data_IF_079516364454
#
_entry.id   IF_079516364454
#
_cell.length_a   1.000
_cell.length_b   1.000
_cell.length_c   1.000
_cell.angle_alpha   90.00
_cell.angle_beta   90.00
_cell.angle_gamma   90.00
#
_symmetry.space_group_name_H-M   'P 1'
#
loop_
_entity.id
_entity.type
_entity.pdbx_description
1 polymer ?
#
# COMPACT_ATOMS: atom_id res chain seq x y z
N UNK A 1 69.00 28.96 -6.58
CA UNK A 1 68.26 30.94 -6.82
C UNK A 1 68.49 31.71 -5.99
N UNK A 2 68.77 33.03 -5.83
CA UNK A 2 68.74 33.64 -5.44
C UNK A 2 67.71 34.49 -5.06
N UNK A 3 66.86 34.93 -3.82
CA UNK A 3 65.47 35.25 -3.56
C UNK A 3 65.24 36.45 -3.93
N UNK A 4 66.40 37.47 -4.55
CA UNK A 4 66.11 38.35 -5.10
C UNK A 4 65.52 38.43 -6.59
N UNK A 5 66.15 37.50 -6.93
CA UNK A 5 65.65 37.41 -8.29
C UNK A 5 64.39 36.93 -8.75
N UNK A 6 63.94 35.81 -7.83
CA UNK A 6 62.85 34.84 -7.48
C UNK A 6 61.59 36.67 -7.35
N UNK A 7 62.12 36.84 -6.25
CA UNK A 7 60.92 38.06 -6.05
C UNK A 7 60.98 38.73 -7.47
N UNK A 8 61.09 39.04 -8.24
CA UNK A 8 60.88 40.05 -9.61
C UNK A 8 60.46 39.24 -10.38
N UNK A 9 60.72 37.69 -10.38
CA UNK A 9 59.89 36.57 -11.53
C UNK A 9 58.74 36.26 -10.85
N UNK A 10 58.26 36.21 -9.69
CA UNK A 10 57.25 35.94 -9.01
C UNK A 10 55.82 37.07 -8.45
N UNK A 11 56.40 38.33 -8.67
CA UNK A 11 55.43 39.68 -8.64
C UNK A 11 55.11 38.98 -6.57
N UNK A 12 55.94 38.31 -5.89
CA UNK A 12 55.77 38.14 -4.45
C UNK A 12 57.47 39.11 -3.51
N UNK A 13 56.63 40.06 -3.01
CA UNK A 13 57.91 40.80 -2.09
C UNK A 13 58.77 39.92 -1.45
N UNK A 14 60.16 40.67 -1.91
CA UNK A 14 61.36 39.73 -0.97
C UNK A 14 61.02 39.46 0.22
N UNK A 15 60.41 40.40 1.25
CA UNK A 15 60.36 40.05 2.36
C UNK A 15 59.31 38.87 2.81
N UNK A 16 58.20 38.47 2.09
CA UNK A 16 57.55 37.31 1.61
C UNK A 16 58.30 36.23 1.36
N UNK A 17 58.62 36.40 0.43
CA UNK A 17 60.03 35.13 0.57
C UNK A 17 61.10 34.55 1.67
N UNK A 18 61.87 35.63 1.98
CA UNK A 18 62.49 35.49 3.40
C UNK A 18 61.96 35.03 3.83
N UNK A 19 60.33 35.58 4.60
CA UNK A 19 59.83 34.96 5.07
C UNK A 19 59.70 33.24 5.32
N UNK A 20 59.24 33.25 3.88
CA UNK A 20 58.40 31.28 3.79
C UNK A 20 59.89 30.95 3.84
N UNK A 21 61.20 31.21 3.29
CA UNK A 21 62.42 30.47 3.32
C UNK A 21 62.91 30.12 4.73
N UNK A 22 62.77 31.07 5.55
CA UNK A 22 63.05 30.95 7.27
C UNK A 22 62.30 30.16 7.80
N UNK A 23 60.60 29.82 7.39
CA UNK A 23 59.75 28.69 7.77
C UNK A 23 60.04 27.41 7.49
N UNK A 24 60.31 27.55 5.98
CA UNK A 24 61.07 26.29 5.48
C UNK A 24 62.05 25.69 5.78
N UNK A 25 63.11 26.45 6.22
CA UNK A 25 64.28 26.09 6.91
C UNK A 25 63.96 25.47 8.19
N UNK A 26 63.11 25.97 9.21
CA UNK A 26 62.80 25.72 10.41
C UNK A 26 62.37 24.49 10.47
N UNK A 27 61.11 24.39 9.50
CA UNK A 27 60.15 23.30 9.89
C UNK A 27 59.12 22.38 8.39
N UNK A 28 60.82 22.71 7.55
CA UNK A 28 60.46 21.77 6.25
C UNK A 28 58.94 22.36 5.82
N UNK A 29 58.61 21.68 4.93
CA UNK A 29 56.89 22.04 3.83
C UNK A 29 56.13 22.14 4.73
N UNK A 30 55.70 21.36 5.94
CA UNK A 30 54.70 21.85 6.68
C UNK A 30 54.91 23.43 7.20
N UNK A 31 55.93 24.24 7.22
CA UNK A 31 56.07 25.37 7.46
C UNK A 31 55.93 26.42 6.55
N UNK A 32 55.47 25.42 5.64
CA UNK A 32 54.91 26.84 4.65
C UNK A 32 53.44 26.78 4.57
N UNK A 33 52.89 25.55 5.28
CA UNK A 33 51.08 25.60 5.29
C UNK A 33 50.69 27.09 6.06
N UNK A 34 49.48 27.54 5.19
CA UNK A 34 48.85 28.35 6.28
C UNK A 34 48.10 27.69 7.34
N UNK A 35 49.31 28.26 8.53
CA UNK A 35 48.96 28.35 9.90
C UNK A 35 47.13 28.39 10.03
N UNK A 36 46.39 28.05 10.74
CA UNK A 36 44.85 28.14 10.96
C UNK A 36 45.52 28.83 11.95
N UNK A 37 44.69 30.05 12.33
CA UNK A 37 44.81 30.97 13.40
C UNK A 37 44.75 30.15 14.69
N UNK A 38 45.41 30.06 15.88
CA UNK A 38 45.04 29.87 17.19
C UNK A 38 43.86 29.64 17.51
N UNK A 39 42.77 30.39 17.40
CA UNK A 39 41.40 30.91 17.72
C UNK A 39 40.82 30.26 16.96
N UNK A 40 40.75 29.67 15.83
CA UNK A 40 40.05 29.32 15.14
C UNK A 40 38.97 28.16 15.43
N UNK A 41 37.93 28.50 15.90
CA UNK A 41 37.03 27.48 16.57
C UNK A 41 36.41 28.25 17.92
N UNK A 42 37.48 28.89 18.87
CA UNK A 42 37.41 29.20 19.91
C UNK A 42 36.18 30.72 19.41
N UNK A 43 34.79 30.80 20.02
CA UNK A 43 33.68 31.46 20.34
C UNK A 43 34.18 32.38 21.64
N UNK A 44 34.38 34.07 21.20
CA UNK A 44 34.61 34.88 22.85
C UNK A 44 33.01 35.28 22.69
N UNK A 45 32.42 33.74 23.26
CA UNK A 45 30.73 34.53 23.84
C UNK A 45 30.74 33.08 24.89
N UNK A 46 29.75 33.46 25.83
CA UNK A 46 29.37 33.19 26.51
C UNK A 46 28.41 31.42 26.34
N UNK A 47 28.32 30.33 26.91
CA UNK A 47 28.45 29.10 26.44
C UNK A 47 26.85 29.13 26.75
N UNK A 48 26.66 29.54 27.49
CA UNK A 48 25.08 29.77 27.84
C UNK A 48 24.53 30.74 26.57
N UNK A 49 24.68 31.45 25.90
CA UNK A 49 24.38 32.06 24.88
C UNK A 49 24.16 31.30 23.79
N UNK A 50 25.99 30.79 23.37
CA UNK A 50 25.38 29.70 22.49
C UNK A 50 24.14 28.80 22.58
N UNK A 51 24.09 28.51 23.27
CA UNK A 51 23.02 27.05 24.05
C UNK A 51 21.53 28.15 23.33
N UNK A 52 21.39 29.42 23.73
CA UNK A 52 19.89 29.64 23.50
C UNK A 52 19.90 30.00 22.27
N UNK A 53 21.02 30.59 21.20
CA UNK A 53 20.90 30.56 19.83
C UNK A 53 20.41 29.32 19.28
N UNK A 54 21.30 28.36 19.55
CA UNK A 54 20.76 27.16 19.43
C UNK A 54 19.59 26.48 19.57
N UNK A 55 18.97 26.77 20.93
CA UNK A 55 17.49 26.51 20.93
C UNK A 55 16.58 27.26 20.26
N UNK A 56 16.83 28.01 20.06
CA UNK A 56 16.31 29.18 19.07
C UNK A 56 15.89 28.71 17.12
N UNK A 57 17.08 28.39 17.33
CA UNK A 57 17.05 27.84 15.78
C UNK A 57 16.70 26.56 15.88
N UNK A 58 16.36 25.70 16.37
CA UNK A 58 15.93 24.23 17.03
C UNK A 58 14.61 24.51 17.10
N UNK A 59 13.57 25.65 17.36
CA UNK A 59 12.31 25.70 17.85
C UNK A 59 11.83 25.86 16.58
N UNK A 60 10.11 25.11 16.78
CA UNK A 60 9.22 25.42 15.57
C UNK A 60 8.01 25.97 15.80
N UNK A 61 8.03 26.98 15.10
CA UNK A 61 8.27 26.77 13.34
C UNK A 61 9.61 27.64 13.75
N UNK A 62 10.25 27.45 12.91
CA UNK A 62 12.00 27.83 13.12
C UNK A 62 11.82 29.38 12.52
N UNK A 63 12.40 30.19 13.75
CA UNK A 63 11.81 31.64 13.14
C UNK A 63 13.75 31.95 12.34
N UNK A 64 13.30 33.03 11.22
CA UNK A 64 13.94 33.45 10.49
C UNK A 64 15.40 33.75 11.56
N UNK A 65 16.93 34.08 10.85
CA UNK A 65 17.80 34.15 11.34
C UNK A 65 17.84 35.86 12.10
N UNK A 66 17.40 36.45 11.20
CA UNK A 66 17.04 38.23 11.87
C UNK A 66 16.61 38.11 12.43
N UNK A 67 15.37 37.42 12.70
CA UNK A 67 14.68 37.42 14.82
C UNK A 67 15.04 36.32 15.36
N UNK A 68 16.04 35.44 15.06
CA UNK A 68 17.06 35.22 16.05
C UNK A 68 17.92 35.80 16.95
N UNK A 69 18.28 36.61 15.91
CA UNK A 69 19.35 37.69 16.33
C UNK A 69 18.81 39.36 16.94
N UNK A 70 17.69 39.68 16.57
CA UNK A 70 16.71 40.16 17.51
C UNK A 70 16.41 39.92 19.06
N UNK A 71 16.36 38.66 18.89
CA UNK A 71 15.39 38.26 20.16
C UNK A 71 16.52 37.82 21.32
N UNK A 72 17.96 37.66 20.80
CA UNK A 72 19.43 36.93 21.43
C UNK A 72 19.85 38.64 21.86
N UNK A 73 19.48 39.37 21.18
CA UNK A 73 20.00 40.79 21.48
C UNK A 73 19.20 41.35 22.67
N UNK A 74 17.92 41.26 22.99
CA UNK A 74 16.53 41.74 23.60
C UNK A 74 17.07 40.92 25.10
N UNK A 75 17.44 39.80 24.88
CA UNK A 75 18.02 39.01 26.08
C UNK A 75 20.03 39.18 26.76
N UNK A 76 20.57 39.10 25.95
CA UNK A 76 22.02 40.05 26.06
C UNK A 76 21.97 41.08 26.80
N UNK A 77 20.86 41.86 26.43
CA UNK A 77 20.63 43.15 27.14
C UNK A 77 20.34 43.24 28.46
N UNK A 78 19.37 42.21 29.12
CA UNK A 78 18.47 42.04 30.20
C UNK A 78 20.07 40.94 31.24
N UNK A 79 20.58 40.11 30.52
CA UNK A 79 21.24 39.68 31.21
C UNK A 79 23.01 39.94 31.46
N UNK A 80 23.24 41.34 30.76
CA UNK A 80 24.65 42.04 30.66
C UNK A 80 25.70 40.63 30.00
N UNK A 81 25.31 40.09 29.03
CA UNK A 81 26.00 39.50 28.05
C UNK A 81 26.36 40.48 26.99
N UNK A 82 27.40 39.88 26.00
CA UNK A 82 28.01 40.24 25.06
C UNK A 82 27.35 40.07 23.97
N UNK A 83 26.97 41.37 23.18
CA UNK A 83 25.69 40.85 22.05
C UNK A 83 26.32 40.14 20.93
N UNK A 84 26.34 39.08 19.94
CA UNK A 84 26.73 39.08 19.16
C UNK A 84 26.31 39.85 17.64
N UNK A 85 27.20 39.75 16.72
CA UNK A 85 26.82 40.30 15.93
C UNK A 85 26.04 39.16 15.14
N UNK A 86 25.30 39.87 13.97
CA UNK A 86 24.76 39.15 13.08
C UNK A 86 25.05 37.87 12.11
N UNK A 87 26.19 37.96 11.72
CA UNK A 87 27.12 36.97 11.45
C UNK A 87 27.65 35.83 12.38
N UNK A 88 27.63 36.37 13.61
CA UNK A 88 27.95 35.10 14.62
C UNK A 88 27.05 34.33 14.90
N UNK A 89 25.44 35.09 14.89
CA UNK A 89 24.31 34.43 14.95
C UNK A 89 24.29 33.26 13.59
N UNK A 90 24.36 33.90 12.46
CA UNK A 90 24.16 33.16 11.24
C UNK A 90 25.02 31.93 11.08
N UNK A 91 26.24 32.30 11.27
CA UNK A 91 27.48 30.80 11.61
C UNK A 91 27.37 29.96 13.15
N UNK A 92 27.11 30.67 14.30
CA UNK A 92 26.53 29.53 14.70
C UNK A 92 25.12 28.46 14.32
N UNK A 93 24.69 29.30 13.90
CA UNK A 93 22.88 29.03 13.12
C UNK A 93 23.58 27.55 12.31
N UNK A 94 24.06 27.81 11.36
CA UNK A 94 24.72 27.31 10.15
C UNK A 94 25.46 26.00 10.26
N UNK A 95 26.77 25.71 11.30
CA UNK A 95 27.16 25.10 11.95
C UNK A 95 26.26 23.83 12.58
N UNK A 96 25.53 23.97 13.03
CA UNK A 96 24.76 23.25 14.20
C UNK A 96 24.70 22.13 12.76
N UNK A 97 24.50 20.76 13.64
CA UNK A 97 24.27 19.64 12.83
C UNK A 97 23.01 19.64 12.01
N UNK A 98 23.38 19.15 10.70
CA UNK A 98 21.92 19.35 9.58
C UNK A 98 21.58 17.91 10.42
N UNK A 99 21.27 16.94 10.87
CA UNK A 99 20.71 15.68 11.04
C UNK A 99 20.13 16.28 12.19
N UNK A 100 20.53 17.19 13.66
CA UNK A 100 19.68 17.64 14.72
C UNK A 100 18.92 18.82 14.32
N UNK A 101 18.94 19.61 13.08
CA UNK A 101 17.95 20.28 12.54
C UNK A 101 16.81 19.62 12.19
N UNK A 102 17.25 18.50 11.21
CA UNK A 102 16.00 18.12 10.31
C UNK A 102 15.37 16.80 10.86
N UNK A 103 16.01 16.71 12.14
CA UNK A 103 14.71 16.21 13.31
C UNK A 103 13.87 17.24 14.61
N UNK A 104 14.67 17.93 14.84
CA UNK A 104 13.93 19.23 15.53
C UNK A 104 12.54 20.00 15.05
N UNK A 105 13.56 19.92 13.81
CA UNK A 105 12.55 21.00 12.75
C UNK A 105 10.97 20.07 12.13
N UNK A 106 11.65 18.90 11.01
CA UNK A 106 10.90 18.32 10.27
C UNK A 106 10.70 16.82 11.12
N UNK A 107 11.25 16.12 11.88
CA UNK A 107 10.53 15.39 12.65
C UNK A 107 11.58 13.95 12.33
N UNK A 108 10.99 12.85 13.25
CA UNK A 108 12.06 11.72 12.84
C UNK A 108 12.20 10.88 11.55
N UNK A 109 10.74 10.85 11.42
CA UNK A 109 10.82 10.09 9.84
C UNK A 109 11.59 11.28 8.58
N UNK A 110 11.13 12.53 8.57
CA UNK A 110 12.73 13.00 7.59
C UNK A 110 14.11 13.02 8.07
N UNK A 111 14.14 13.07 9.47
CA UNK A 111 15.63 12.84 9.51
C UNK A 111 16.03 11.47 9.20
N UNK A 112 15.11 10.67 9.52
CA UNK A 112 15.62 8.71 8.75
C UNK A 112 16.26 9.43 7.60
N UNK A 113 14.70 9.35 6.43
CA UNK A 113 15.22 9.65 5.12
C UNK A 113 16.47 10.05 4.54
N UNK A 114 16.53 11.32 5.29
CA UNK A 114 17.53 12.27 5.13
C UNK A 114 19.30 12.30 5.66
N UNK A 115 19.12 11.23 6.82
CA UNK A 115 20.27 11.27 7.51
C UNK A 115 20.58 9.59 7.92
N UNK A 116 19.93 9.04 8.01
CA UNK A 116 20.26 7.30 8.44
C UNK A 116 21.00 6.58 6.77
N UNK A 117 21.77 6.21 7.28
CA UNK A 117 22.26 5.01 6.24
C UNK A 117 21.39 3.72 6.00
N UNK A 118 20.82 4.28 4.50
CA UNK A 118 20.08 3.12 3.82
C UNK A 118 20.70 1.93 3.51
N UNK A 119 21.16 1.19 3.88
CA UNK A 119 21.64 -0.27 3.38
C UNK A 119 21.09 -0.56 2.23
N UNK A 120 21.38 -0.16 1.11
CA UNK A 120 20.21 -0.52 -0.29
C UNK A 120 21.21 -2.21 -0.21
N UNK A 121 20.32 -3.45 0.59
CA UNK A 121 20.09 -4.57 -0.32
C UNK A 121 19.73 -4.55 -1.32
N UNK A 122 20.49 -5.80 -2.03
CA UNK A 122 20.31 -6.34 -3.39
C UNK A 122 20.18 -7.94 -2.94
N UNK A 123 19.21 -8.80 -3.88
CA UNK A 123 19.83 -10.26 -3.90
C UNK A 123 20.95 -10.40 -4.98
N UNK A 124 21.15 -11.55 -4.27
CA UNK A 124 22.53 -11.91 -5.60
C UNK A 124 22.36 -12.07 -6.64
N UNK A 125 20.64 -13.22 -7.01
CA UNK A 125 20.46 -14.25 -8.07
C UNK A 125 18.38 -13.73 -8.13
N UNK A 126 18.63 -13.98 -9.54
CA UNK A 126 16.90 -13.91 -9.85
C UNK A 126 16.09 -14.75 -8.77
N UNK A 127 14.83 -14.72 -8.69
CA UNK A 127 14.19 -15.14 -7.46
C UNK A 127 14.58 -15.93 -5.85
N UNK A 128 16.18 -15.16 -5.92
CA UNK A 128 16.87 -15.06 -4.68
C UNK A 128 16.13 -14.67 -3.51
N UNK A 129 15.10 -13.16 -3.56
CA UNK A 129 14.39 -12.36 -3.18
C UNK A 129 13.08 -12.13 -3.92
N UNK A 130 11.67 -11.84 -3.72
CA UNK A 130 10.70 -11.36 -4.19
C UNK A 130 9.69 -10.62 -3.14
N UNK A 131 10.30 -8.96 -3.76
CA UNK A 131 9.35 -8.24 -2.48
C UNK A 131 7.75 -8.45 -3.70
N UNK A 132 6.81 -8.43 -2.55
CA UNK A 132 5.24 -8.11 -2.63
C UNK A 132 4.79 -7.04 -1.73
N UNK A 133 3.75 -6.16 -2.21
CA UNK A 133 3.25 -5.24 -1.77
C UNK A 133 1.77 -4.73 -2.47
N UNK A 134 0.79 -4.20 -1.42
CA UNK A 134 -0.11 -3.29 -2.34
C UNK A 134 -0.32 -1.78 -2.43
N UNK A 135 -0.97 -1.31 -3.15
CA UNK A 135 -1.11 0.24 -3.52
C UNK A 135 -2.67 -0.09 -4.42
N UNK A 136 -3.34 1.55 -3.41
CA UNK A 136 -4.53 1.86 -3.93
C UNK A 136 -4.06 2.43 -5.07
N UNK A 137 -4.23 2.14 -6.70
CA UNK A 137 -4.51 3.27 -7.66
C UNK A 137 -5.33 4.54 -7.69
N UNK A 138 -4.50 5.25 -7.91
CA UNK A 138 -5.02 6.74 -8.31
C UNK A 138 -5.51 7.20 -9.49
N UNK A 139 -6.80 5.99 -9.43
CA UNK A 139 -7.57 5.78 -10.76
C UNK A 139 -8.81 5.58 -10.25
N UNK A 140 -10.44 6.15 -10.62
CA UNK A 140 -11.39 5.78 -10.87
C UNK A 140 -11.77 4.80 -12.19
N UNK A 141 -12.53 3.25 -11.71
CA UNK A 141 -13.04 2.49 -12.80
C UNK A 141 -14.14 1.97 -12.41
N UNK A 142 -14.91 1.55 -13.34
CA UNK A 142 -16.54 2.10 -13.60
C UNK A 142 -16.51 -0.05 -12.80
N UNK A 143 -17.29 0.37 -11.22
CA UNK A 143 -17.11 -1.39 -10.25
C UNK A 143 -18.80 -1.97 -11.31
N UNK A 144 -18.63 -2.82 -10.77
CA UNK A 144 -19.50 -4.11 -10.92
C UNK A 144 -20.96 -3.91 -11.02
N UNK A 145 -21.16 -2.94 -9.69
CA UNK A 145 -22.85 -2.16 -9.37
C UNK A 145 -22.85 -1.72 -9.98
N UNK A 146 -21.56 -0.30 -11.58
CA UNK A 146 -21.87 0.62 -12.19
C UNK A 146 -21.27 1.73 -11.44
N UNK A 147 -21.28 1.86 -9.95
CA UNK A 147 -20.78 2.71 -9.52
C UNK A 147 -19.45 3.23 -9.60
N UNK A 148 -18.74 3.92 -9.14
CA UNK A 148 -16.98 4.59 -8.98
C UNK A 148 -16.31 3.57 -8.55
N UNK A 149 -15.37 3.20 -8.46
CA UNK A 149 -14.55 2.34 -7.62
C UNK A 149 -13.57 2.59 -7.70
N UNK A 150 -12.61 2.38 -7.03
CA UNK A 150 -10.63 3.00 -6.90
C UNK A 150 -10.37 1.77 -6.77
N UNK A 151 -9.38 0.84 -7.63
CA UNK A 151 -8.85 -0.67 -7.32
C UNK A 151 -7.67 -0.34 -6.50
N UNK A 152 -7.30 -1.75 -6.16
CA UNK A 152 -6.06 -1.74 -5.74
C UNK A 152 -5.39 -2.80 -6.53
N UNK A 153 -4.20 -2.66 -6.28
CA UNK A 153 -3.07 -3.53 -7.00
C UNK A 153 -2.02 -3.97 -6.02
N UNK A 154 -1.76 -5.72 -6.25
CA UNK A 154 -0.85 -6.01 -5.35
C UNK A 154 -0.15 -6.81 -6.53
N UNK A 155 1.28 -6.38 -6.71
CA UNK A 155 2.74 -6.59 -7.41
C UNK A 155 3.56 -7.39 -6.24
N UNK A 156 4.25 -8.25 -7.27
CA UNK A 156 5.63 -9.40 -7.21
C UNK A 156 6.57 -9.00 -7.92
N UNK A 157 7.55 -8.27 -7.32
CA UNK A 157 8.74 -7.65 -7.75
C UNK A 157 9.78 -8.70 -7.89
N UNK A 158 10.79 -8.72 -8.52
CA UNK A 158 11.94 -9.91 -8.36
C UNK A 158 13.20 -8.42 -7.73
N UNK A 159 13.93 -8.72 -6.58
CA UNK A 159 14.47 -7.87 -6.15
C UNK A 159 15.55 -7.74 -6.51
N UNK A 160 16.46 -8.67 -7.11
CA UNK A 160 17.62 -8.65 -8.32
C UNK A 160 17.37 -8.05 -9.10
N UNK A 161 16.56 -8.24 -10.24
CA UNK A 161 16.41 -7.97 -11.71
C UNK A 161 15.54 -6.77 -11.85
N UNK A 162 14.54 -6.24 -10.84
CA UNK A 162 13.77 -5.41 -10.82
C UNK A 162 12.40 -5.74 -11.82
N UNK A 163 12.62 -6.94 -12.25
CA UNK A 163 11.18 -7.64 -12.80
C UNK A 163 9.91 -7.60 -12.27
N UNK A 164 9.23 -7.53 -12.94
CA UNK A 164 7.68 -7.72 -12.46
C UNK A 164 7.14 -9.11 -12.48
N UNK A 165 6.94 -9.90 -11.61
CA UNK A 165 6.91 -11.06 -11.73
C UNK A 165 5.19 -11.41 -11.94
N UNK A 166 4.63 -10.55 -11.31
CA UNK A 166 3.11 -11.06 -11.49
C UNK A 166 2.55 -9.98 -10.69
N UNK A 167 1.06 -9.86 -10.59
CA UNK A 167 0.22 -8.65 -10.09
C UNK A 167 -1.19 -9.45 -9.80
N UNK A 168 -1.38 -8.23 -9.52
CA UNK A 168 -3.52 -8.90 -9.40
C UNK A 168 -3.85 -7.62 -9.09
N UNK A 169 -5.19 -6.75 -10.06
CA UNK A 169 -5.61 -5.78 -9.88
C UNK A 169 -6.97 -6.55 -9.44
N UNK A 170 -7.75 -5.76 -8.50
CA UNK A 170 -8.88 -5.88 -8.08
C UNK A 170 -9.89 -4.43 -7.00
N UNK A 171 -11.04 -4.80 -7.11
CA UNK A 171 -11.99 -4.03 -6.40
C UNK A 171 -12.52 -4.28 -5.08
N UNK A 172 -12.13 -3.96 -3.91
CA UNK A 172 -12.31 -3.52 -2.53
C UNK A 172 -10.84 -3.86 -2.10
N UNK A 173 -10.86 -3.96 -0.47
CA UNK A 173 -10.04 -4.11 0.36
C UNK A 173 -8.70 -5.22 0.16
N UNK A 174 -7.69 -5.35 0.51
CA UNK A 174 -6.64 -6.33 0.28
C UNK A 174 -6.90 -7.62 0.72
N UNK A 175 -6.35 -8.42 0.63
CA UNK A 175 -7.07 -9.70 0.90
C UNK A 175 -5.65 -10.81 0.99
N UNK A 176 -5.58 -11.73 1.93
CA UNK A 176 -4.58 -13.30 1.30
C UNK A 176 -4.90 -13.89 0.06
N UNK A 177 -6.11 -13.55 -0.01
CA UNK A 177 -6.17 -13.94 -1.88
C UNK A 177 -5.91 -13.20 -2.71
N UNK A 178 -5.99 -11.63 -2.70
CA UNK A 178 -5.27 -11.09 -3.78
C UNK A 178 -3.67 -11.63 -4.25
N UNK A 179 -2.87 -11.71 -2.52
CA UNK A 179 -1.98 -12.39 -2.93
C UNK A 179 -1.20 -13.96 -3.27
N UNK A 180 -2.28 -14.07 -3.49
CA UNK A 180 -2.32 -15.72 -3.73
C UNK A 180 -2.08 -15.57 -4.99
N UNK A 181 -3.24 -14.44 -5.51
CA UNK A 181 -3.46 -14.60 -7.05
C UNK A 181 -2.69 -14.09 -7.53
N UNK A 182 -1.52 -13.15 -7.19
CA UNK A 182 -0.57 -12.12 -7.60
C UNK A 182 0.45 -13.44 -7.62
N UNK A 183 1.15 -14.10 -6.33
CA UNK A 183 1.82 -14.46 -6.41
C UNK A 183 1.45 -16.24 -7.64
N UNK A 184 0.16 -16.23 -7.86
CA UNK A 184 0.21 -17.43 -8.80
C UNK A 184 -0.20 -17.55 -9.88
N UNK A 185 -0.11 -16.51 -10.49
CA UNK A 185 1.04 -15.84 -11.34
C UNK A 185 1.98 -15.38 -11.75
N UNK A 186 2.80 -14.95 -10.38
CA UNK A 186 4.34 -14.86 -10.59
C UNK A 186 4.69 -16.23 -10.81
N UNK A 187 4.76 -17.34 -10.16
CA UNK A 187 5.13 -18.61 -9.96
C UNK A 187 5.01 -19.34 -11.20
N UNK A 188 3.93 -19.07 -11.66
CA UNK A 188 3.16 -19.63 -13.37
C UNK A 188 4.03 -19.28 -14.37
N UNK A 189 4.52 -20.22 -15.26
CA UNK A 189 4.85 -19.51 -16.62
C UNK A 189 3.34 -18.86 -17.59
N UNK A 190 4.27 -17.73 -18.03
CA UNK A 190 3.27 -16.88 -18.61
C UNK A 190 2.54 -17.36 -20.30
N UNK A 191 1.38 -17.29 -20.83
CA UNK A 191 1.32 -17.77 -22.29
C UNK A 191 2.23 -16.07 -23.15
N UNK A 192 2.58 -15.07 -22.64
CA UNK A 192 3.43 -14.43 -23.43
C UNK A 192 4.77 -14.66 -23.71
N UNK A 193 5.85 -15.46 -23.70
CA UNK A 193 7.09 -15.11 -24.30
C UNK A 193 8.18 -13.93 -23.76
N UNK A 194 7.28 -12.78 -24.11
CA UNK A 194 7.91 -11.69 -23.45
C UNK A 194 7.85 -11.17 -21.83
N UNK A 195 7.53 -12.14 -21.11
CA UNK A 195 7.34 -12.32 -19.33
C UNK A 195 7.85 -13.38 -19.35
N UNK A 196 8.75 -14.07 -19.42
CA UNK A 196 9.16 -14.99 -19.39
C UNK A 196 9.59 -15.40 -17.58
N UNK A 197 9.53 -14.56 -16.77
CA UNK A 197 9.63 -14.41 -15.52
C UNK A 197 8.86 -15.49 -14.47
N UNK A 198 9.17 -16.25 -14.14
CA UNK A 198 8.87 -17.62 -13.18
C UNK A 198 8.79 -18.32 -12.39
N UNK A 199 8.73 -19.07 -11.45
CA UNK A 199 9.40 -19.88 -10.42
C UNK A 199 9.20 -19.46 -9.04
N UNK A 200 9.64 -20.44 -8.08
CA UNK A 200 9.27 -20.62 -6.56
C UNK A 200 10.16 -19.52 -6.39
N UNK A 201 10.07 -18.12 -5.18
CA UNK A 201 11.59 -17.48 -4.83
C UNK A 201 11.94 -18.19 -3.46
N UNK A 202 13.04 -17.80 -2.83
CA UNK A 202 13.84 -18.87 -1.61
C UNK A 202 12.88 -17.95 -0.52
N UNK A 203 13.03 -16.99 -0.70
CA UNK A 203 12.64 -15.56 0.24
C UNK A 203 11.11 -14.51 -0.55
N UNK A 204 10.22 -14.68 0.47
CA UNK A 204 8.59 -13.93 0.07
C UNK A 204 9.57 -12.96 0.85
N UNK A 205 9.21 -11.34 0.68
CA UNK A 205 9.70 -10.11 1.56
C UNK A 205 7.98 -9.65 1.64
N UNK A 206 7.63 -9.64 2.46
CA UNK A 206 6.07 -8.80 2.73
C UNK A 206 5.81 -7.72 3.75
N UNK A 207 4.64 -6.99 3.65
CA UNK A 207 4.26 -6.44 5.09
C UNK A 207 3.97 -6.86 6.03
N UNK A 208 3.80 -6.39 7.55
CA UNK A 208 2.77 -7.11 8.48
C UNK A 208 1.46 -6.92 8.26
N UNK A 209 0.69 -6.54 7.16
CA UNK A 209 -0.40 -6.42 6.66
C UNK A 209 -1.51 -7.65 7.37
N UNK A 210 -2.59 -8.14 7.64
CA UNK A 210 -3.55 -8.74 7.95
C UNK A 210 -3.37 -9.83 6.97
N UNK A 211 -3.20 -9.62 5.76
CA UNK A 211 -3.40 -10.89 4.62
C UNK A 211 -2.02 -11.57 4.80
N UNK A 212 -1.07 -10.99 5.01
CA UNK A 212 0.47 -11.90 4.64
C UNK A 212 0.80 -12.24 6.34
N UNK A 213 -0.37 -11.84 7.18
CA UNK A 213 -0.54 -12.71 8.61
C UNK A 213 -0.75 -14.16 8.97
N UNK A 214 -1.76 -14.29 7.74
CA UNK A 214 -2.80 -15.36 7.76
C UNK A 214 -1.74 -16.47 7.46
N UNK A 215 -2.73 -17.56 8.76
CA UNK A 215 -2.35 -18.86 8.91
C UNK A 215 -1.71 -19.63 7.59
N UNK A 216 -2.99 -19.46 6.67
CA UNK A 216 -3.14 -20.03 5.36
C UNK A 216 -1.73 -19.61 4.25
N UNK A 217 -1.52 -18.41 4.32
CA UNK A 217 -0.13 -18.16 3.49
C UNK A 217 0.85 -18.85 3.83
N UNK A 218 1.13 -18.61 5.60
CA UNK A 218 2.47 -19.23 6.19
C UNK A 218 2.26 -20.77 5.66
N UNK A 219 1.13 -21.71 5.82
CA UNK A 219 1.40 -22.62 5.78
C UNK A 219 1.53 -22.72 3.76
N UNK A 220 1.50 -22.40 2.98
CA UNK A 220 1.37 -22.43 1.57
C UNK A 220 2.85 -21.99 1.34
N UNK A 221 3.13 -21.22 2.17
CA UNK A 221 4.92 -20.69 2.28
C UNK A 221 5.92 -21.96 2.23
N UNK A 222 5.02 -22.26 3.52
CA UNK A 222 6.23 -23.51 3.88
C UNK A 222 6.02 -25.21 2.98
N UNK A 223 4.82 -24.81 2.25
CA UNK A 223 4.42 -26.51 1.48
C UNK A 223 5.46 -26.30 -0.12
N UNK A 224 5.60 -24.51 -0.47
CA UNK A 224 6.27 -24.39 -1.22
C UNK A 224 7.83 -23.90 -1.36
N UNK A 225 8.21 -24.12 -0.06
CA UNK A 225 9.87 -23.96 0.67
C UNK A 225 9.91 -22.86 0.11
N UNK A 226 8.73 -21.74 0.67
CA UNK A 226 9.38 -20.38 0.47
C UNK A 226 9.17 -19.92 2.04
N UNK A 227 10.73 -19.08 1.85
CA UNK A 227 10.69 -18.43 2.77
C UNK A 227 9.88 -17.08 3.38
N UNK A 228 9.39 -17.11 4.36
CA UNK A 228 8.01 -15.95 4.35
C UNK A 228 9.19 -14.78 5.41
N UNK A 229 9.61 -13.45 4.76
CA UNK A 229 10.04 -12.47 6.09
C UNK A 229 9.16 -11.59 6.06
N UNK A 230 8.66 -10.55 7.11
CA UNK A 230 7.85 -9.81 7.36
C UNK A 230 8.90 -8.55 7.64
N UNK A 231 8.70 -7.05 7.07
CA UNK A 231 9.06 -6.14 7.40
C UNK A 231 9.20 -5.79 8.77
N UNK A 232 9.80 -5.27 9.50
CA UNK A 232 9.56 -4.63 11.14
C UNK A 232 8.60 -3.60 10.69
N UNK A 233 7.84 -3.44 11.97
CA UNK A 233 6.79 -2.58 11.74
C UNK A 233 7.70 -1.10 11.94
N UNK A 234 7.21 -0.15 11.17
CA UNK A 234 7.41 0.90 11.29
C UNK A 234 9.16 1.60 10.54
N UNK A 235 9.60 0.03 10.07
CA UNK A 235 10.63 0.08 9.23
C UNK A 235 10.94 -0.07 7.62
N UNK A 236 10.56 0.82 6.86
CA UNK A 236 10.25 0.62 5.35
C UNK A 236 11.61 0.54 4.85
N UNK A 237 12.95 0.36 5.40
CA UNK A 237 14.08 0.24 4.91
C UNK A 237 14.33 -0.86 3.85
N UNK A 238 13.19 -1.54 3.24
CA UNK A 238 13.25 -2.92 2.42
C UNK A 238 12.83 -2.47 1.06
N UNK A 239 11.62 -1.89 1.07
CA UNK A 239 10.55 -1.36 0.39
C UNK A 239 10.50 -0.68 -0.65
N UNK A 240 11.53 0.42 -1.03
CA UNK A 240 11.80 1.35 -1.61
C UNK A 240 11.97 0.70 -3.38
N UNK A 241 12.15 -0.50 -3.48
CA UNK A 241 11.89 -1.08 -4.93
C UNK A 241 10.88 -1.03 -5.58
N UNK A 242 10.02 -1.51 -4.85
CA UNK A 242 8.35 -1.90 -5.14
C UNK A 242 7.67 -0.44 -5.29
N UNK A 243 7.88 0.26 -3.98
CA UNK A 243 7.37 1.57 -3.94
C UNK A 243 7.57 2.31 -5.14
N UNK A 244 8.85 2.70 -5.44
CA UNK A 244 9.40 3.25 -6.91
C UNK A 244 8.42 2.85 -7.88
N UNK A 245 8.35 1.70 -7.59
CA UNK A 245 7.72 0.86 -8.98
C UNK A 245 6.23 1.10 -9.27
N UNK A 246 5.51 1.55 -7.49
CA UNK A 246 3.99 2.02 -7.69
C UNK A 246 4.20 3.47 -8.22
N UNK A 247 5.31 3.93 -7.73
CA UNK A 247 5.44 5.66 -8.29
C UNK A 247 5.09 6.19 -10.23
N UNK A 248 6.11 5.06 -10.75
CA UNK A 248 6.15 4.45 -11.98
C UNK A 248 5.42 4.21 -12.56
N UNK A 249 4.31 3.23 -11.90
CA UNK A 249 2.39 3.30 -12.43
C UNK A 249 1.74 4.33 -12.53
N UNK A 250 1.85 5.30 -11.35
CA UNK A 250 1.27 6.67 -11.65
C UNK A 250 1.82 7.31 -12.54
N UNK A 251 2.98 7.62 -12.52
CA UNK A 251 3.46 8.81 -13.25
C UNK A 251 3.39 8.40 -14.96
N UNK A 252 3.39 7.36 -15.59
CA UNK A 252 3.69 6.81 -16.87
C UNK A 252 2.23 6.25 -17.43
N UNK A 253 1.61 5.19 -16.60
CA UNK A 253 0.61 4.19 -16.95
C UNK A 253 -0.90 5.24 -16.27
N UNK A 254 -1.03 5.53 -15.33
CA UNK A 254 -2.37 6.00 -14.81
C UNK A 254 -2.17 7.25 -15.70
N UNK A 255 -1.25 8.38 -15.56
CA UNK A 255 -1.48 9.55 -15.79
C UNK A 255 -1.83 10.00 -16.93
N UNK A 256 -1.86 8.46 -17.86
CA UNK A 256 -2.33 8.44 -19.40
C UNK A 256 -4.07 7.45 -19.92
N UNK A 257 -4.66 7.19 -18.84
CA UNK A 257 -5.59 6.46 -18.49
C UNK A 257 -7.24 7.49 -18.11
N UNK A 258 -7.92 7.63 -18.77
CA UNK A 258 -9.14 8.23 -18.55
C UNK A 258 -9.65 7.59 -16.59
N UNK A 259 -10.05 8.45 -16.00
CA UNK A 259 -10.07 8.26 -14.66
C UNK A 259 -9.54 8.21 -13.55
N UNK A 260 -8.00 8.63 -13.86
CA UNK A 260 -7.13 9.06 -13.04
C UNK A 260 -6.70 10.49 -12.50
N UNK A 261 -6.52 9.75 -11.42
CA UNK A 261 -6.93 10.85 -10.14
C UNK A 261 -5.41 11.55 -9.79
N UNK A 262 -6.43 13.22 -9.72
CA UNK A 262 -4.85 14.37 -9.50
C UNK A 262 -5.41 15.13 -8.71
N UNK A 263 -4.27 16.22 -7.76
CA UNK A 263 -4.79 16.65 -6.43
C UNK A 263 -5.97 17.89 -7.31
N UNK A 264 -5.77 18.28 -8.23
CA UNK A 264 -6.66 19.20 -8.79
C UNK A 264 -8.44 18.88 -9.38
N UNK A 265 -8.36 17.24 -8.95
CA UNK A 265 -9.32 16.46 -10.07
C UNK A 265 -9.31 15.43 -8.95
N UNK A 266 -9.96 15.43 -7.73
CA UNK A 266 -10.45 13.91 -7.13
C UNK A 266 -10.86 12.95 -7.35
N UNK A 267 -12.10 13.84 -8.24
CA UNK A 267 -13.66 12.53 -9.12
C UNK A 267 -13.91 13.12 -10.03
N UNK A 268 -12.79 12.17 -10.97
CA UNK A 268 -13.23 12.02 -12.19
C UNK A 268 -13.81 11.61 -12.72
N UNK A 269 -14.28 11.20 -13.78
CA UNK A 269 -15.72 10.28 -14.40
C UNK A 269 -15.00 9.21 -14.59
N UNK A 270 -14.95 8.19 -14.10
CA UNK A 270 -14.38 6.34 -14.44
C UNK A 270 -15.21 6.03 -16.04
N UNK A 271 -13.92 5.74 -16.48
CA UNK A 271 -14.98 5.49 -18.06
C UNK A 271 -14.10 3.73 -18.39
N UNK A 272 -13.11 3.16 -17.63
CA UNK A 272 -12.73 2.19 -17.85
C UNK A 272 -13.22 1.18 -16.75
N UNK A 273 -13.35 0.03 -17.55
CA UNK A 273 -13.74 -1.49 -16.43
C UNK A 273 -12.50 -1.79 -15.87
N UNK A 274 -12.71 -2.69 -14.57
CA UNK A 274 -11.67 -3.14 -14.27
C UNK A 274 -10.67 -4.55 -15.18
N UNK A 275 -11.40 -4.82 -16.04
CA UNK A 275 -10.98 -5.51 -17.14
C UNK A 275 -9.69 -4.94 -17.80
N UNK A 276 -10.28 -3.38 -18.49
CA UNK A 276 -9.25 -2.72 -19.55
C UNK A 276 -8.56 -2.15 -18.61
N UNK A 277 -8.58 -1.96 -17.51
CA UNK A 277 -7.35 -1.20 -16.99
C UNK A 277 -6.24 -2.58 -16.33
N UNK A 278 -7.04 -4.02 -16.10
CA UNK A 278 -6.04 -4.99 -16.00
C UNK A 278 -5.28 -5.58 -17.42
N UNK A 279 -6.13 -5.27 -18.30
CA UNK A 279 -4.88 -5.00 -19.58
C UNK A 279 -4.15 -4.52 -20.29
N UNK A 280 -4.72 -2.92 -19.41
CA UNK A 280 -3.17 -1.80 -19.97
C UNK A 280 -2.34 -2.02 -18.70
N UNK A 281 -2.64 -2.60 -17.39
CA UNK A 281 -1.55 -3.26 -16.65
C UNK A 281 -0.52 -3.80 -17.21
N UNK A 282 -1.29 -5.46 -17.88
CA UNK A 282 -0.63 -6.12 -18.69
C UNK A 282 0.69 -5.36 -19.61
N UNK A 283 -0.10 -4.93 -20.10
CA UNK A 283 0.80 -4.15 -21.23
C UNK A 283 2.05 -3.14 -20.75
N UNK A 284 1.72 -2.38 -20.23
CA UNK A 284 2.60 -1.92 -19.51
C UNK A 284 3.71 -2.68 -18.48
N UNK A 285 3.28 -3.62 -18.28
CA UNK A 285 4.11 -4.78 -17.22
C UNK A 285 5.10 -5.04 -18.47
N UNK A 286 4.89 -5.77 -19.52
CA UNK A 286 5.94 -6.52 -20.48
C UNK A 286 6.47 -4.98 -21.24
N UNK A 287 6.17 -3.71 -21.21
CA UNK A 287 7.25 -2.52 -21.47
C UNK A 287 8.16 -2.08 -20.60
N UNK A 288 7.70 -2.09 -19.14
CA UNK A 288 8.50 -1.81 -17.76
C UNK A 288 9.53 -3.03 -17.95
N UNK A 289 9.13 -4.36 -18.54
CA UNK A 289 10.35 -5.57 -18.14
C UNK A 289 11.63 -5.58 -19.57
N UNK A 290 10.82 -5.21 -20.10
CA UNK A 290 11.58 -4.53 -21.35
C UNK A 290 12.63 -3.69 -21.98
N UNK A 291 12.53 -2.64 -21.58
CA UNK A 291 13.42 -1.26 -20.97
C UNK A 291 14.18 -1.42 -20.37
N UNK A 292 15.17 -0.85 -20.83
CA UNK A 292 16.49 -0.34 -20.21
C UNK A 292 16.53 0.16 -18.53
N UNK A 293 16.62 -0.24 -17.50
CA UNK A 293 16.27 0.17 -16.37
C UNK A 293 17.63 1.01 -16.02
N UNK A 294 17.52 1.62 -15.38
CA UNK A 294 18.72 2.73 -14.79
C UNK A 294 19.62 2.33 -14.15
N UNK A 295 19.21 1.90 -12.85
CA UNK A 295 20.01 1.34 -11.87
C UNK A 295 20.54 -0.03 -12.39
N UNK A 296 20.10 -0.42 -13.23
CA UNK A 296 20.76 -2.07 -13.71
C UNK A 296 21.83 -1.80 -14.81
N UNK A 297 21.36 -1.01 -15.79
CA UNK A 297 21.70 -0.97 -16.98
C UNK A 297 21.52 -1.21 -17.75
N UNK A 298 20.71 -2.69 -17.81
CA UNK A 298 19.85 -3.75 -18.93
C UNK A 298 18.55 -3.62 -18.65
N UNK A 299 17.64 -4.20 -19.01
CA UNK A 299 16.19 -4.48 -19.07
C UNK A 299 16.11 -5.56 -18.09
N UNK A 300 14.91 -5.29 -17.30
CA UNK A 300 14.16 -5.95 -15.89
C UNK A 300 14.26 -7.88 -16.31
N UNK A 301 13.80 -7.84 -17.53
CA UNK A 301 13.97 -8.86 -18.17
C UNK A 301 15.06 -9.59 -18.60
N UNK A 302 16.26 -9.22 -18.85
CA UNK A 302 17.27 -9.54 -19.47
C UNK A 302 18.19 -9.54 -17.82
N UNK A 303 18.05 -8.92 -17.00
CA UNK A 303 18.65 -9.39 -15.93
C UNK A 303 18.06 -10.57 -15.03
N UNK A 304 17.00 -10.53 -15.36
CA UNK A 304 16.32 -12.24 -14.79
C UNK A 304 16.59 -13.14 -15.40
N UNK A 305 16.95 -13.02 -16.83
CA UNK A 305 17.58 -14.18 -17.97
C UNK A 305 18.54 -14.81 -17.46
N UNK A 306 19.25 -13.54 -17.22
CA UNK A 306 20.57 -13.28 -17.39
C UNK A 306 21.14 -14.48 -17.82
N UNK A 307 22.72 -15.30 -17.88
CA UNK A 307 23.08 -16.51 -18.57
C UNK A 307 22.56 -17.66 -19.00
N UNK A 308 20.88 -17.15 -18.29
CA UNK A 308 20.34 -18.54 -18.49
C UNK A 308 20.17 -19.45 -17.14
N UNK A 309 18.98 -19.61 -16.69
CA UNK A 309 18.87 -20.51 -15.53
C UNK A 309 17.64 -21.30 -15.44
N UNK A 310 17.53 -22.19 -14.47
CA UNK A 310 16.25 -23.33 -14.17
C UNK A 310 15.51 -22.45 -13.05
N UNK A 311 14.53 -22.13 -12.96
CA UNK A 311 13.39 -21.51 -11.52
C UNK A 311 13.70 -22.80 -11.08
N UNK A 312 13.27 -23.26 -9.91
CA UNK A 312 12.51 -24.28 -9.31
C UNK A 312 10.74 -23.75 -9.41
N UNK A 313 10.03 -25.00 -9.88
CA UNK A 313 8.54 -24.87 -10.14
C UNK A 313 7.88 -25.61 -9.70
N UNK A 314 6.57 -25.67 -9.05
CA UNK A 314 5.69 -26.59 -8.44
C UNK A 314 5.68 -27.69 -9.36
N UNK A 315 4.97 -28.56 -9.12
CA UNK A 315 4.87 -30.15 -9.90
C UNK A 315 4.17 -29.98 -11.10
N UNK A 316 2.83 -29.04 -10.72
CA UNK A 316 1.92 -29.17 -11.38
C UNK A 316 0.82 -27.69 -10.84
N UNK A 317 0.37 -27.42 -12.41
CA UNK A 317 -0.47 -26.18 -12.04
C UNK A 317 -1.95 -26.39 -10.71
N UNK A 318 -2.22 -28.09 -10.85
CA UNK A 318 -3.39 -28.11 -10.25
C UNK A 318 -2.84 -28.41 -8.71
N UNK A 319 -1.60 -28.36 -8.26
CA UNK A 319 -1.13 -28.54 -7.11
C UNK A 319 -0.82 -27.25 -6.53
N UNK A 320 -0.29 -26.02 -7.12
CA UNK A 320 -0.26 -24.85 -6.84
C UNK A 320 -1.81 -24.15 -6.72
N UNK A 321 -2.59 -24.65 -7.54
CA UNK A 321 -3.69 -23.54 -7.32
C UNK A 321 -4.44 -24.69 -6.02
N UNK A 322 -4.56 -25.61 -5.51
CA UNK A 322 -5.20 -26.35 -4.37
C UNK A 322 -4.14 -25.43 -3.19
N UNK A 323 -2.55 -25.13 -3.31
CA UNK A 323 -1.99 -24.75 -2.19
C UNK A 323 -2.20 -23.17 -2.24
N UNK A 324 -2.74 -22.44 -3.22
CA UNK A 324 -2.48 -21.27 -3.16
C UNK A 324 -4.08 -20.60 -2.99
N UNK A 325 -5.22 -21.11 -4.08
CA UNK A 325 -6.25 -20.56 -4.35
C UNK A 325 -7.47 -21.30 -3.40
N UNK A 326 -7.23 -22.43 -2.57
CA UNK A 326 -7.96 -23.15 -2.25
C UNK A 326 -8.51 -22.56 -0.47
N UNK A 327 -9.91 -22.06 -0.81
CA UNK A 327 -10.24 -21.52 0.65
C UNK A 327 -11.36 -22.95 1.41
N UNK A 328 -10.36 -23.40 2.66
CA UNK A 328 -11.43 -24.42 3.47
C UNK A 328 -12.58 -24.04 4.15
N UNK A 329 -13.77 -24.34 4.25
CA UNK A 329 -14.96 -24.19 4.87
C UNK A 329 -15.74 -25.71 5.29
N UNK A 330 -16.09 -25.69 6.35
CA UNK A 330 -16.76 -27.18 6.67
C UNK A 330 -18.20 -26.94 6.16
N UNK A 331 -18.75 -27.55 5.36
CA UNK A 331 -19.94 -27.58 5.30
C UNK A 331 -20.66 -29.56 5.78
N UNK A 332 -21.89 -29.40 5.69
CA UNK A 332 -23.02 -30.93 5.76
C UNK A 332 -23.23 -30.97 4.57
N UNK A 333 -22.94 -32.14 4.33
CA UNK A 333 -23.82 -33.24 3.18
C UNK A 333 -24.84 -33.49 3.37
N UNK A 334 -25.63 -33.35 2.36
CA UNK A 334 -27.25 -33.05 2.53
C UNK A 334 -27.41 -34.03 1.73
N UNK A 335 -28.70 -34.43 1.48
CA UNK A 335 -29.31 -35.56 0.63
C UNK A 335 -29.04 -35.27 -1.06
N UNK A 336 -29.49 -34.03 -1.55
CA UNK A 336 -29.57 -32.95 -2.87
C UNK A 336 -28.03 -32.23 -2.71
N UNK A 337 -27.08 -33.27 -1.73
CA UNK A 337 -25.53 -32.35 -2.24
C UNK A 337 -24.93 -31.68 -1.08
N UNK A 338 -23.78 -31.05 -1.32
CA UNK A 338 -23.61 -29.74 -0.83
C UNK A 338 -23.70 -28.42 -0.75
N UNK A 339 -24.53 -27.66 0.03
CA UNK A 339 -25.03 -25.86 -0.23
C UNK A 339 -23.97 -25.13 0.20
N UNK A 340 -23.64 -24.24 -0.33
CA UNK A 340 -22.56 -23.18 -0.45
C UNK A 340 -22.68 -21.93 -1.33
N UNK A 341 -23.01 -21.09 -0.61
CA UNK A 341 -23.10 -19.69 -0.97
C UNK A 341 -24.31 -19.19 -2.31
N UNK A 342 -25.28 -19.45 -2.00
CA UNK A 342 -26.57 -20.30 -2.69
C UNK A 342 -26.02 -21.21 -3.91
N UNK A 343 -25.39 -21.49 -3.89
CA UNK A 343 -25.32 -22.69 -5.14
C UNK A 343 -25.18 -23.88 -4.66
N UNK A 344 -26.16 -25.37 -5.20
CA UNK A 344 -26.30 -26.74 -5.19
C UNK A 344 -25.22 -27.21 -5.49
N UNK A 345 -23.99 -27.75 -4.83
CA UNK A 345 -22.88 -28.83 -5.60
C UNK A 345 -23.60 -30.24 -5.51
N UNK A 346 -23.05 -31.37 -6.58
CA UNK A 346 -23.18 -32.62 -6.25
C UNK A 346 -22.05 -33.38 -6.79
N UNK A 347 -22.22 -34.78 -6.39
CA UNK A 347 -21.55 -35.66 -6.87
C UNK A 347 -21.52 -37.34 -6.62
N UNK A 348 -22.03 -38.02 -7.38
CA UNK A 348 -22.43 -39.59 -6.53
C UNK A 348 -21.93 -40.25 -5.83
N UNK A 349 -20.15 -39.35 -5.59
CA UNK A 349 -19.53 -39.79 -4.43
C UNK A 349 -19.92 -39.51 -3.11
N UNK A 350 -21.00 -38.19 -3.41
CA UNK A 350 -21.55 -37.52 -1.65
C UNK A 350 -22.62 -38.55 -1.16
N UNK A 351 -23.12 -39.48 -2.00
CA UNK A 351 -23.84 -40.25 -1.26
C UNK A 351 -23.70 -40.80 0.06
N UNK A 352 -22.72 -41.95 0.01
CA UNK A 352 -21.49 -42.44 0.98
C UNK A 352 -21.67 -40.93 2.19
N UNK A 353 -21.51 -39.99 2.32
CA UNK A 353 -21.41 -38.91 3.14
C UNK A 353 -22.19 -37.96 3.72
N UNK A 354 -23.50 -38.27 3.02
CA UNK A 354 -24.76 -37.67 3.51
C UNK A 354 -25.18 -37.85 5.10
N UNK A 355 -25.44 -36.78 5.68
CA UNK A 355 -25.07 -36.31 6.94
C UNK A 355 -24.05 -36.20 8.00
N UNK A 356 -22.75 -36.11 6.73
CA UNK A 356 -21.28 -36.01 7.63
C UNK A 356 -21.04 -34.38 7.50
N UNK A 357 -20.20 -33.87 8.38
CA UNK A 357 -19.58 -32.71 8.27
C UNK A 357 -17.74 -32.93 7.65
N UNK A 358 -17.87 -31.85 5.84
CA UNK A 358 -16.84 -32.46 5.27
C UNK A 358 -16.22 -30.62 5.04
N UNK A 359 -14.82 -30.81 4.84
CA UNK A 359 -14.33 -29.69 4.23
C UNK A 359 -14.18 -29.68 3.04
N UNK A 360 -14.91 -28.27 2.50
CA UNK A 360 -14.91 -28.15 0.90
C UNK A 360 -13.84 -27.02 0.79
N UNK A 361 -12.73 -27.36 -0.31
CA UNK A 361 -12.07 -26.38 -0.95
C UNK A 361 -12.59 -25.96 -2.09
N UNK A 362 -12.46 -24.54 -2.17
CA UNK A 362 -12.79 -23.87 -3.56
C UNK A 362 -11.90 -22.62 -4.09
N UNK A 363 -11.75 -22.92 -5.31
CA UNK A 363 -11.20 -21.26 -5.68
C UNK A 363 -12.38 -20.32 -5.68
N UNK A 364 -12.23 -19.34 -5.48
CA UNK A 364 -12.64 -18.23 -5.34
C UNK A 364 -13.59 -17.17 -6.90
N UNK A 365 -12.42 -17.58 -7.56
CA UNK A 365 -12.09 -17.24 -8.95
C UNK A 365 -13.44 -18.28 -9.77
N UNK A 366 -13.75 -19.36 -8.91
CA UNK A 366 -14.46 -20.17 -10.09
C UNK A 366 -15.22 -21.49 -8.71
N UNK A 367 -16.40 -20.65 -8.51
CA UNK A 367 -16.83 -21.18 -7.63
C UNK A 367 -18.16 -21.75 -7.87
N UNK A 368 -17.89 -22.54 -9.91
CA UNK A 368 -18.82 -23.94 -10.19
C UNK A 368 -18.24 -25.45 -9.71
N UNK A 369 -17.07 -25.33 -9.58
CA UNK A 369 -16.33 -26.60 -8.90
C UNK A 369 -16.23 -26.88 -7.35
N UNK A 370 -15.95 -27.58 -6.35
CA UNK A 370 -15.73 -27.58 -4.91
C UNK A 370 -14.95 -28.57 -4.64
N UNK A 371 -13.92 -28.96 -4.11
CA UNK A 371 -13.13 -30.30 -4.17
C UNK A 371 -13.80 -30.77 -2.32
N UNK A 372 -13.87 -31.88 -2.09
CA UNK A 372 -14.38 -32.02 -1.00
C UNK A 372 -13.90 -33.24 -0.05
N UNK A 373 -13.73 -33.11 0.94
CA UNK A 373 -12.25 -33.58 1.85
C UNK A 373 -13.09 -34.43 3.33
N UNK A 374 -12.60 -35.54 3.83
CA UNK A 374 -13.15 -35.79 4.62
C UNK A 374 -11.96 -36.16 5.93
N UNK A 375 -11.56 -35.33 7.11
CA UNK A 375 -10.60 -35.78 7.26
C UNK A 375 -9.14 -35.70 6.71
N UNK A 376 -9.07 -34.49 5.70
CA UNK A 376 -7.91 -34.10 5.18
C UNK A 376 -7.73 -34.86 3.74
N UNK A 377 -8.89 -36.07 3.76
CA UNK A 377 -8.48 -37.33 3.10
C UNK A 377 -9.41 -36.74 1.79
N UNK A 378 -8.74 -36.67 0.36
CA UNK A 378 -9.82 -36.45 -0.66
C UNK A 378 -10.86 -36.95 -0.99
N UNK A 379 -12.09 -36.69 -1.29
CA UNK A 379 -13.35 -37.76 -1.13
C UNK A 379 -13.55 -37.25 -3.01
N UNK A 380 -14.35 -36.12 -3.76
CA UNK A 380 -14.44 -35.97 -4.71
C UNK A 380 -14.43 -34.51 -4.99
N UNK A 381 -14.53 -33.75 -6.54
CA UNK A 381 -14.73 -33.05 -7.27
C UNK A 381 -16.48 -32.70 -7.38
N UNK A 382 -17.14 -32.56 -6.67
CA UNK A 382 -18.58 -31.88 -6.68
C UNK A 382 -18.83 -30.70 -7.57
N UNK A 383 -19.91 -30.57 -8.77
CA UNK A 383 -19.93 -29.58 -9.05
C UNK A 383 -21.34 -28.61 -8.96
N UNK A 384 -21.97 -27.79 -9.43
CA UNK A 384 -22.70 -27.13 -9.56
C UNK A 384 -23.49 -27.05 -10.86
N UNK A 385 -24.72 -27.86 -10.59
CA UNK A 385 -25.37 -28.35 -12.31
C UNK A 385 -26.04 -27.10 -13.21
N UNK A 386 -26.44 -26.06 -11.97
CA UNK A 386 -26.94 -24.83 -12.56
C UNK A 386 -26.05 -23.70 -13.71
N UNK A 387 -24.59 -23.84 -13.54
CA UNK A 387 -23.54 -23.04 -14.16
C UNK A 387 -21.93 -24.21 -14.47
N UNK A 388 -22.42 -25.27 -14.89
CA UNK A 388 -21.25 -26.63 -15.75
C UNK A 388 -20.34 -26.02 -16.16
N UNK A 389 -21.41 -24.90 -17.31
CA UNK A 389 -20.58 -24.57 -18.51
C UNK A 389 -19.96 -23.10 -18.66
N UNK A 390 -19.91 -22.70 -17.27
CA UNK A 390 -19.70 -20.87 -17.04
C UNK A 390 -18.79 -21.09 -16.25
N UNK A 391 -17.66 -20.47 -15.67
CA UNK A 391 -16.86 -19.63 -14.84
C UNK A 391 -17.64 -18.89 -14.06
N UNK A 392 -17.71 -18.90 -12.62
CA UNK A 392 -18.72 -17.52 -11.58
C UNK A 392 -17.91 -17.58 -10.41
N UNK A 393 -17.08 -16.12 -10.24
CA UNK A 393 -16.48 -16.46 -9.26
C UNK A 393 -17.62 -15.81 -7.88
N UNK A 394 -17.46 -16.16 -6.78
CA UNK A 394 -17.72 -16.12 -5.55
C UNK A 394 -18.24 -14.45 -5.64
N UNK A 395 -17.85 -13.15 -6.03
CA UNK A 395 -18.15 -11.57 -6.01
C UNK A 395 -19.54 -11.72 -6.90
N UNK A 396 -19.21 -11.78 -8.30
CA UNK A 396 -20.66 -12.10 -9.13
C UNK A 396 -21.65 -12.54 -8.62
N UNK A 397 -21.58 -13.92 -7.90
CA UNK A 397 -22.84 -14.90 -6.95
C UNK A 397 -22.89 -13.97 -5.65
N UNK A 398 -22.22 -13.14 -5.23
CA UNK A 398 -22.76 -12.20 -4.16
C UNK A 398 -23.31 -11.22 -4.14
N UNK A 399 -22.55 -10.11 -5.71
CA UNK A 399 -23.21 -9.19 -6.35
C UNK A 399 -24.84 -9.22 -6.59
N UNK A 400 -24.53 -10.36 -7.87
CA UNK A 400 -26.19 -11.01 -8.22
C UNK A 400 -27.09 -11.29 -6.94
N UNK A 401 -26.86 -12.00 -5.97
CA UNK A 401 -27.53 -12.31 -4.84
C UNK A 401 -28.29 -10.82 -3.62
N UNK A 402 -27.40 -9.91 -3.76
CA UNK A 402 -27.13 -8.11 -3.29
C UNK A 402 -28.68 -7.94 -4.07
N UNK A 403 -28.11 -7.93 -5.33
CA UNK A 403 -28.92 -7.29 -6.47
C UNK A 403 -30.57 -7.89 -6.69
N UNK A 404 -30.53 -9.40 -6.33
CA UNK A 404 -32.03 -10.26 -6.07
C UNK A 404 -32.33 -9.59 -4.71
N UNK A 405 -31.80 -9.39 -3.67
CA UNK A 405 -32.13 -9.20 -1.94
C UNK A 405 -32.76 -8.08 -2.41
N UNK A 406 -32.26 -6.91 -3.14
CA UNK A 406 -32.43 -5.69 -3.07
C UNK A 406 -34.10 -5.68 -4.35
N UNK A 407 -34.26 -6.23 -5.25
CA UNK A 407 -35.69 -6.18 -5.66
C UNK A 407 -36.28 -6.56 -5.20
N UNK A 408 -35.88 -7.75 -4.61
CA UNK A 408 -37.33 -8.65 -3.38
C UNK A 408 -37.76 -7.87 -2.54
N UNK A 409 -36.48 -7.09 -1.73
CA UNK A 409 -36.73 -5.98 -0.65
C UNK A 409 -38.26 -4.47 -1.61
N UNK A 410 -37.86 -4.45 -2.92
CA UNK A 410 -38.31 -3.61 -3.50
C UNK A 410 -39.85 -4.09 -3.89
N UNK A 411 -40.24 -5.26 -4.09
CA UNK A 411 -41.68 -5.71 -4.57
C UNK A 411 -41.94 -5.94 -3.13
N UNK A 412 -41.15 -6.72 -2.48
CA UNK A 412 -42.50 -6.43 -0.66
C UNK A 412 -42.96 -5.20 -0.28
N UNK A 413 -41.81 -4.27 -0.38
CA UNK A 413 -42.35 -2.70 0.23
C UNK A 413 -43.46 -2.39 -0.87
N UNK A 414 -43.51 -2.84 -2.68
CA UNK A 414 -44.67 -2.37 -3.30
C UNK A 414 -45.79 -3.25 -2.52
N UNK A 415 -45.81 -4.40 -2.27
CA UNK A 415 -46.77 -5.31 -2.19
C UNK A 415 -47.22 -4.54 -0.57
N UNK A 416 -46.35 -4.05 0.13
CA UNK A 416 -46.93 -3.82 1.69
C UNK A 416 -47.73 -1.85 1.38
N UNK A 417 -47.25 -1.20 0.19
CA UNK A 417 -47.60 -0.14 0.03
C UNK A 417 -49.25 -0.25 -0.82
N UNK A 418 -49.53 -1.52 -1.28
CA UNK A 418 -50.71 -1.79 -2.11
C UNK A 418 -51.87 -1.95 -0.84
N UNK A 419 -51.56 -2.40 0.30
CA UNK A 419 -51.96 -2.90 1.44
C UNK A 419 -52.55 -2.05 2.14
N UNK A 420 -51.28 -0.70 2.16
CA UNK A 420 -51.55 0.49 2.86
C UNK A 420 -52.48 1.56 2.00
N UNK A 421 -52.62 1.24 0.94
CA UNK A 421 -53.39 2.42 0.34
C UNK A 421 -55.09 2.24 0.87
N UNK A 422 -55.48 3.28 1.13
CA UNK A 422 -56.79 3.50 2.17
C UNK A 422 -58.21 2.52 1.03
N UNK A 423 -58.50 1.35 1.34
CA UNK A 423 -59.38 0.49 1.28
C UNK A 423 -60.68 1.95 1.31
N UNK A 424 -61.11 2.50 -0.18
CA UNK A 424 -62.68 2.86 -0.10
C UNK A 424 -63.63 2.60 0.49
N UNK A 425 -63.51 2.58 1.91
CA UNK A 425 -65.03 1.61 2.58
C UNK A 425 -66.32 2.45 2.01
N UNK A 426 -67.75 1.42 1.33
CA UNK A 426 -68.51 2.11 1.05
C UNK A 426 -68.87 3.15 2.17
N UNK A 427 -69.76 4.30 1.67
CA UNK A 427 -70.26 5.02 3.33
C UNK A 427 -71.71 4.53 3.29
N UNK A 428 -71.77 4.02 4.20
CA UNK A 428 -73.29 2.99 4.67
C UNK A 428 -74.08 4.70 4.99
N UNK A 429 -75.17 5.33 4.19
CA UNK A 429 -75.99 6.23 4.18
C UNK A 429 -76.72 5.81 5.44
N UNK A 430 -76.24 6.75 6.74
CA UNK A 430 -77.35 7.25 7.50
C UNK A 430 -78.70 6.76 7.55
N UNK A 431 -79.44 5.70 8.57
CA UNK A 431 -80.64 6.21 8.89
C UNK A 431 -81.30 7.24 9.34
N UNK A 432 -82.59 7.61 8.78
CA UNK A 432 -83.09 9.28 9.85
C UNK A 432 -83.42 8.92 10.87
N UNK A 433 -83.49 9.70 11.99
CA UNK A 433 -83.53 9.64 13.35
C UNK A 433 -84.87 9.62 13.52
N UNK A 434 -85.20 8.64 14.79
CA UNK A 434 -86.62 8.96 15.09
C UNK A 434 -87.48 9.98 15.30
N UNK A 435 -88.78 10.36 15.93
CA UNK A 435 -89.87 11.27 16.61
C UNK A 435 -89.66 11.37 17.96
N UNK A 436 -89.94 12.32 18.68
CA UNK A 436 -89.75 12.28 20.37
C UNK A 436 -91.30 11.92 20.93
N UNK A 437 -91.01 11.50 21.58
CA UNK A 437 -91.70 10.91 22.68
C UNK A 437 -92.54 11.99 23.77
N UNK A 438 -93.82 12.06 23.83
CA UNK A 438 -94.76 13.07 24.86
C UNK A 438 -94.47 12.85 26.66
N UNK A 439 -94.02 13.51 26.78
CA UNK A 439 -93.77 13.67 28.01
C UNK A 439 -95.11 13.36 29.05
N UNK A 440 -94.78 12.26 30.04
CA UNK A 440 -96.03 11.46 31.31
C UNK A 440 -95.88 12.50 32.44
N UNK A 441 -96.75 13.31 32.77
CA UNK A 441 -96.86 13.73 33.93
C UNK A 441 -97.30 12.64 35.18
N UNK A 442 -96.20 13.13 36.66
CA UNK A 442 -96.88 12.43 37.39
C UNK A 442 -97.02 13.19 38.94
N UNK A 443 -98.13 13.61 39.33
CA UNK A 443 -98.59 14.45 39.97
C UNK A 443 -98.43 14.00 41.88
N UNK A 444 -97.77 15.49 42.49
CA UNK A 444 -97.47 15.27 43.93
C UNK A 444 -98.46 15.70 44.56
N UNK A 445 -99.45 14.99 45.57
CA UNK A 445 -100.32 14.66 46.11
C UNK A 445 -100.38 13.69 47.81
N UNK A 446 -99.98 13.93 48.81
CA UNK A 446 -100.14 13.10 49.83
C UNK A 446 -98.65 12.24 50.24
N UNK A 447 -97.89 12.27 51.58
CA UNK A 447 -97.96 13.46 52.41
C UNK A 447 -99.78 13.00 53.49
N UNK A 448 -100.21 11.50 53.03
CA UNK A 448 -100.10 11.30 54.94
C UNK A 448 -101.10 10.28 54.31
#
# INVERSE_FOLDING_TARGET
>A
MPLARLARETDVGLRTLERWHARYRADGYAGLETASRADAGSRRLPPDLVDLIEGLALSKPRPAIATIHRKVTGICAARRWPVPSYSVVWDIVRTLDPGMVTLALEGAASYRDKHELVLRRQAELPNAMWQSDHTMLDILVVGTDGKPARPWLTTILDDCSRAVCGYTVFLGAPSAMNTALALRQAIWHKTDPAWPMCGLPDVLYVDHGSDFTSDQLAHTAVDLHIRLIHSTVARPQGRGKIERFFGTINTELLATLPGHITEGHPWPTPKLSLAALDSALEAFVATYNDRTHSELGTSPRSAWIADGWLPRMPESLEDLDRLLLTVAKTRVVRRDGIRFQGLRYVSPTLAGYVGRSVVIRYDPRDITEIRVFDHDEFVCKAVNQEHHDQKVSLKEIQAARNARRRALRAGINERIALVAAPTETPRITEAPAPAPRSALKIYKEDLR
#
